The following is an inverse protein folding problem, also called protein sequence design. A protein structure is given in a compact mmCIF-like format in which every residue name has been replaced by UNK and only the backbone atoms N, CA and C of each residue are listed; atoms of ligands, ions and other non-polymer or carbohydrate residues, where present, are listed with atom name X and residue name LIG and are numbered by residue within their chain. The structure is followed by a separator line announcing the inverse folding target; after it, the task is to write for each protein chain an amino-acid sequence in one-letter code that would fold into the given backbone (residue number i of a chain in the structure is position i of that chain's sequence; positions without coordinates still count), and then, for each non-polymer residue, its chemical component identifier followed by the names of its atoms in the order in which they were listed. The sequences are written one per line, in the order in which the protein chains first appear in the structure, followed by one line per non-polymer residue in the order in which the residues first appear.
data_IF_647213539465
#
_entry.id   IF_647213539465
#
_cell.length_a   1.000
_cell.length_b   1.000
_cell.length_c   1.000
_cell.angle_alpha   90.00
_cell.angle_beta   90.00
_cell.angle_gamma   90.00
#
_symmetry.space_group_name_H-M   'P 1'
#
loop_
_entity.id
_entity.type
_entity.pdbx_description
1 polymer ?
#
# COMPACT_ATOMS: atom_id res chain seq x y z
N UNK A 1 23.50 -25.03 -59.03
CA UNK A 1 23.01 -23.80 -58.66
C UNK A 1 21.95 -24.02 -57.52
N UNK A 2 20.72 -24.63 -57.97
CA UNK A 2 19.13 -24.39 -57.49
C UNK A 2 19.75 -25.35 -55.92
N UNK A 3 20.91 -26.68 -55.65
CA UNK A 3 20.77 -26.72 -54.62
C UNK A 3 22.14 -26.35 -53.60
N UNK A 4 21.96 -25.62 -53.91
CA UNK A 4 22.99 -24.26 -52.83
C UNK A 4 21.39 -23.47 -52.44
N UNK A 5 20.97 -22.88 -53.21
CA UNK A 5 20.30 -21.84 -53.16
C UNK A 5 19.19 -22.72 -52.29
N UNK A 6 18.84 -23.71 -52.67
CA UNK A 6 18.06 -24.15 -51.12
C UNK A 6 18.55 -24.97 -49.97
N UNK A 7 19.75 -25.01 -49.82
CA UNK A 7 20.46 -25.03 -48.75
C UNK A 7 20.37 -23.76 -47.89
N UNK A 8 20.63 -22.53 -49.03
CA UNK A 8 20.39 -21.28 -47.92
C UNK A 8 19.42 -20.98 -47.33
N UNK A 9 18.06 -21.44 -48.55
CA UNK A 9 16.84 -21.45 -47.55
C UNK A 9 16.55 -22.04 -46.19
N UNK A 10 16.52 -23.29 -46.02
CA UNK A 10 16.95 -23.83 -45.01
C UNK A 10 17.55 -23.66 -44.03
N UNK A 11 18.74 -23.18 -44.39
CA UNK A 11 19.60 -22.44 -43.20
C UNK A 11 18.86 -21.22 -42.47
N UNK A 12 18.41 -19.93 -43.14
CA UNK A 12 17.82 -18.76 -42.99
C UNK A 12 16.55 -19.38 -42.37
N UNK A 13 15.80 -20.43 -42.47
CA UNK A 13 14.46 -20.84 -41.96
C UNK A 13 14.63 -21.57 -40.86
N UNK A 14 15.77 -22.46 -40.55
CA UNK A 14 16.08 -23.19 -38.99
C UNK A 14 16.94 -21.77 -38.24
N UNK A 15 17.75 -20.48 -38.65
CA UNK A 15 17.93 -19.55 -38.11
C UNK A 15 16.68 -18.33 -37.25
N UNK A 16 15.67 -18.30 -37.93
CA UNK A 16 13.84 -17.25 -37.78
C UNK A 16 13.62 -18.46 -37.12
N UNK A 17 13.61 -20.22 -37.14
CA UNK A 17 13.04 -20.88 -35.86
C UNK A 17 13.59 -20.39 -34.62
N UNK A 18 14.75 -20.65 -34.65
CA UNK A 18 15.69 -20.57 -33.29
C UNK A 18 15.45 -18.96 -32.85
N UNK A 19 15.53 -18.27 -33.05
CA UNK A 19 14.90 -16.82 -32.90
C UNK A 19 13.55 -16.68 -32.23
N UNK A 20 12.77 -17.29 -33.02
CA UNK A 20 10.92 -17.33 -32.34
C UNK A 20 11.50 -18.26 -31.21
N UNK A 21 11.77 -19.00 -31.05
CA UNK A 21 11.86 -19.88 -29.67
C UNK A 21 12.69 -19.13 -28.56
N UNK A 22 13.61 -18.19 -29.03
CA UNK A 22 13.89 -17.49 -27.69
C UNK A 22 12.76 -16.15 -27.62
N UNK A 23 12.25 -15.65 -28.36
CA UNK A 23 11.09 -14.50 -28.08
C UNK A 23 10.37 -15.04 -27.75
N UNK A 24 9.64 -16.24 -27.50
CA UNK A 24 8.71 -16.59 -27.11
C UNK A 24 9.06 -16.84 -25.82
N UNK A 25 10.19 -17.54 -25.15
CA UNK A 25 10.52 -17.61 -24.07
C UNK A 25 10.99 -16.41 -22.83
N UNK A 26 11.19 -15.54 -23.68
CA UNK A 26 11.47 -14.00 -23.61
C UNK A 26 9.99 -13.60 -22.98
N UNK A 27 8.78 -13.96 -23.57
CA UNK A 27 7.84 -13.18 -23.63
C UNK A 27 7.23 -14.29 -22.43
N UNK A 28 6.95 -14.93 -22.73
CA UNK A 28 6.53 -15.88 -20.98
C UNK A 28 7.31 -15.49 -19.47
N UNK A 29 8.45 -15.36 -19.52
CA UNK A 29 9.53 -14.58 -18.46
C UNK A 29 8.99 -12.95 -18.04
N UNK A 30 8.22 -12.49 -18.97
CA UNK A 30 8.27 -10.77 -18.81
C UNK A 30 6.78 -11.68 -18.54
N UNK A 31 5.56 -12.19 -18.52
CA UNK A 31 4.49 -12.27 -18.06
C UNK A 31 4.46 -12.31 -16.71
N UNK A 32 5.73 -13.31 -16.27
CA UNK A 32 5.68 -13.76 -15.03
C UNK A 32 6.50 -12.41 -14.31
N UNK A 33 7.13 -11.83 -14.24
CA UNK A 33 8.01 -10.12 -14.02
C UNK A 33 6.43 -9.48 -13.58
N UNK A 34 5.39 -9.18 -14.52
CA UNK A 34 4.63 -8.17 -14.83
C UNK A 34 3.92 -8.34 -13.69
N UNK A 35 2.99 -10.72 -13.77
CA UNK A 35 2.41 -10.53 -12.68
C UNK A 35 3.54 -10.30 -11.33
N UNK A 36 4.26 -10.54 -10.79
CA UNK A 36 5.01 -10.42 -9.62
C UNK A 36 4.45 -8.50 -9.30
N UNK A 37 5.57 -7.70 -10.37
CA UNK A 37 5.10 -6.37 -10.15
C UNK A 37 3.88 -5.68 -9.78
N UNK A 38 2.61 -6.58 -10.24
CA UNK A 38 1.53 -6.15 -10.24
C UNK A 38 1.14 -6.63 -8.55
N UNK A 39 1.56 -7.85 -8.26
CA UNK A 39 1.27 -8.31 -6.78
C UNK A 39 2.41 -7.02 -5.59
N UNK A 40 3.18 -7.04 -5.98
CA UNK A 40 4.04 -5.77 -5.12
C UNK A 40 3.37 -4.59 -5.15
N UNK A 41 3.19 -4.07 -5.83
CA UNK A 41 2.25 -2.77 -6.31
C UNK A 41 0.81 -3.00 -5.22
N UNK A 42 -0.33 -4.05 -5.49
CA UNK A 42 -1.10 -3.95 -4.56
C UNK A 42 -0.79 -4.01 -3.26
N UNK A 43 0.74 -5.05 -2.79
CA UNK A 43 0.90 -4.78 -1.41
C UNK A 43 1.46 -3.09 -0.89
N UNK A 44 2.52 -2.41 -1.78
CA UNK A 44 2.65 -1.73 -1.47
C UNK A 44 1.45 -0.53 -1.86
N UNK A 45 0.63 -0.69 -2.26
CA UNK A 45 -0.74 0.45 -2.22
C UNK A 45 -1.72 0.17 -1.45
N UNK A 46 -1.36 -1.18 -0.50
CA UNK A 46 -3.08 -1.31 0.56
C UNK A 46 -1.77 -1.68 2.19
N UNK A 47 -1.59 -1.01 2.68
CA UNK A 47 -2.60 -0.50 3.52
C UNK A 47 -2.85 0.64 3.93
N UNK A 48 -4.14 1.40 2.94
CA UNK A 48 -4.58 2.46 2.79
C UNK A 48 -5.31 2.81 4.33
N UNK A 49 -5.24 1.67 5.11
CA UNK A 49 -6.34 1.74 6.48
C UNK A 49 -4.65 2.29 7.49
N UNK A 50 -3.73 1.40 7.13
CA UNK A 50 -2.71 1.67 8.12
C UNK A 50 -1.95 3.16 7.59
N UNK A 51 -1.85 3.71 6.20
CA UNK A 51 -1.66 4.87 6.29
C UNK A 51 -2.72 6.22 7.12
N UNK A 52 -3.58 5.94 6.63
CA UNK A 52 -5.16 6.62 7.33
C UNK A 52 -5.14 6.65 8.61
N UNK A 53 -4.75 5.27 9.52
CA UNK A 53 -4.33 5.15 10.68
C UNK A 53 -3.59 6.05 11.09
N UNK A 54 -2.39 5.94 10.34
CA UNK A 54 -0.92 6.98 11.00
C UNK A 54 -1.51 8.50 11.08
N UNK A 55 -1.88 8.73 10.17
CA UNK A 55 -2.82 9.95 9.41
C UNK A 55 -3.86 10.65 10.68
N UNK A 56 -4.55 10.16 10.96
CA UNK A 56 -5.12 9.89 12.33
C UNK A 56 -5.00 10.11 13.59
N UNK A 57 -4.04 9.32 13.94
CA UNK A 57 -3.56 9.44 15.42
C UNK A 57 -2.05 10.23 15.51
N UNK A 58 -2.18 10.70 14.19
CA UNK A 58 -0.66 11.59 14.22
C UNK A 58 -1.76 13.04 14.53
N UNK A 59 -2.79 13.45 13.97
CA UNK A 59 -3.76 14.39 13.59
C UNK A 59 -4.36 14.17 14.83
N UNK A 60 -4.76 13.81 15.61
CA UNK A 60 -5.29 13.50 17.18
C UNK A 60 -4.05 13.77 18.18
N UNK A 61 -2.75 13.18 18.12
CA UNK A 61 -1.68 13.71 19.30
C UNK A 61 -1.38 15.21 18.89
N UNK A 62 -1.71 15.46 17.62
CA UNK A 62 -1.39 17.35 17.39
C UNK A 62 -2.12 17.91 18.03
N UNK A 63 -3.66 17.30 17.44
CA UNK A 63 -4.61 18.59 18.66
C UNK A 63 -4.49 18.38 19.53
N UNK A 64 -4.81 17.07 20.33
CA UNK A 64 -4.39 17.29 22.25
C UNK A 64 -2.78 18.10 22.21
N UNK A 65 -1.92 18.00 21.78
CA UNK A 65 -0.96 18.93 22.22
C UNK A 65 -1.22 20.54 21.07
N UNK A 66 -2.22 20.74 20.74
CA UNK A 66 -2.23 22.65 20.63
C UNK A 66 -3.53 22.75 21.56
N UNK A 67 -4.69 21.83 22.00
CA UNK A 67 -5.26 22.21 22.84
C UNK A 67 -4.90 22.17 24.25
N UNK A 68 -4.11 21.44 24.56
CA UNK A 68 -3.35 20.83 25.81
C UNK A 68 -1.81 20.89 25.50
N UNK A 69 -1.24 21.87 25.42
CA UNK A 69 0.22 21.99 25.12
C UNK A 69 1.41 21.40 26.29
N UNK A 70 0.52 21.34 27.59
CA UNK A 70 1.11 20.43 29.02
C UNK A 70 -0.10 19.55 29.17
N UNK A 71 0.60 17.86 29.83
CA UNK A 71 -0.19 17.61 30.68
C UNK A 71 -0.63 18.22 31.87
N UNK A 72 -0.17 19.28 32.41
CA UNK A 72 -0.46 20.08 33.22
C UNK A 72 -1.95 20.86 32.90
N UNK A 73 -1.61 21.45 31.32
CA UNK A 73 -2.93 22.08 31.19
C UNK A 73 -4.44 20.93 31.15
N UNK A 74 -3.82 19.92 30.61
CA UNK A 74 -4.83 18.96 30.49
C UNK A 74 -5.46 18.93 31.87
N UNK A 75 -4.81 18.49 32.44
CA UNK A 75 -4.86 18.05 34.17
C UNK A 75 -5.81 18.85 34.84
N UNK A 76 -5.61 20.36 34.72
CA UNK A 76 -6.35 21.79 35.15
C UNK A 76 -7.80 21.39 34.02
N UNK A 77 -7.68 21.77 33.24
CA UNK A 77 -8.92 21.68 32.52
C UNK A 77 -9.78 20.52 32.39
N UNK A 78 -9.46 18.99 32.92
CA UNK A 78 -10.31 18.15 32.80
C UNK A 78 -10.76 18.32 34.31
N UNK A 79 -10.12 18.74 35.37
CA UNK A 79 -10.44 19.42 36.79
C UNK A 79 -11.84 19.88 36.58
N UNK A 80 -11.31 21.33 36.09
CA UNK A 80 -12.65 22.21 36.14
C UNK A 80 -13.53 21.83 35.09
N UNK A 81 -13.51 20.89 34.10
CA UNK A 81 -14.79 20.00 33.29
C UNK A 81 -15.61 19.48 34.42
N UNK A 82 -15.01 18.33 35.07
CA UNK A 82 -15.68 17.63 36.37
C UNK A 82 -16.17 18.63 37.35
N UNK A 83 -15.77 19.75 37.72
CA UNK A 83 -16.15 20.14 38.70
C UNK A 83 -17.12 20.93 38.24
N UNK A 84 -17.09 21.50 36.73
CA UNK A 84 -18.73 22.70 36.68
C UNK A 84 -19.77 21.48 35.78
N UNK A 85 -19.52 20.08 35.41
CA UNK A 85 -19.92 19.19 34.76
C UNK A 85 -20.58 19.02 36.47
N UNK A 86 -21.83 19.37 36.37
CA UNK A 86 -22.70 18.37 37.52
C UNK A 86 -22.22 17.19 37.57
N UNK A 87 -21.66 16.55 38.68
CA UNK A 87 -21.00 15.23 38.99
C UNK A 87 -22.09 13.78 38.94
N UNK A 88 -23.47 14.59 38.66
CA UNK A 88 -24.57 14.25 38.99
C UNK A 88 -24.55 13.60 37.01
N UNK A 89 -23.87 13.76 36.07
CA UNK A 89 -23.98 13.19 34.53
C UNK A 89 -23.61 12.00 34.82
N UNK A 90 -22.40 11.54 35.59
CA UNK A 90 -21.93 10.05 35.42
C UNK A 90 -23.31 8.92 36.70
N UNK A 91 -23.30 10.12 37.68
CA UNK A 91 -25.03 8.72 38.20
C UNK A 91 -26.31 8.66 37.04
N UNK A 92 -26.44 9.78 36.24
CA UNK A 92 -27.64 9.96 35.08
C UNK A 92 -27.06 9.26 34.39
N UNK A 93 -25.99 8.54 34.08
CA UNK A 93 -25.35 7.49 33.02
C UNK A 93 -25.77 5.68 33.88
N UNK A 94 -26.01 5.71 35.12
CA UNK A 94 -26.19 4.53 36.05
C UNK A 94 -27.54 4.23 36.16
N UNK A 95 -28.22 4.45 35.05
CA UNK A 95 -29.69 3.80 35.01
C UNK A 95 -29.79 3.57 33.86
N UNK A 96 -29.88 2.54 33.22
CA UNK A 96 -30.60 1.62 32.31
C UNK A 96 -29.48 0.40 31.74
#
# INVERSE_FOLDING_TARGET
MFQATTKRIFSKLDNLQKMLEKIMKNQEKMQDDIKSVKEEVAILSYDQDCVYSVILESAQNLLEKIIYPTFDQFKETAKSFMEKSDINFFSSLGYR
#
